data_IF_957840175233
#
_entry.id   IF_957840175233
#
_cell.length_a   1.000
_cell.length_b   1.000
_cell.length_c   1.000
_cell.angle_alpha   90.00
_cell.angle_beta   90.00
_cell.angle_gamma   90.00
#
_symmetry.space_group_name_H-M   'P 1'
#
loop_
_entity.id
_entity.type
_entity.pdbx_description
1 polymer ?
#
# COMPACT_ATOMS: atom_id res chain seq x y z
N UNK A 1 -19.35 75.58 16.40
CA UNK A 1 -18.19 74.61 16.07
C UNK A 1 -18.07 73.76 14.73
N UNK A 2 -17.12 74.23 13.49
CA UNK A 2 -17.17 73.20 12.40
C UNK A 2 -16.14 72.35 12.66
N UNK A 3 -16.07 70.84 12.48
CA UNK A 3 -15.15 70.22 12.25
C UNK A 3 -14.53 70.18 10.97
N UNK A 4 -13.01 70.96 10.96
CA UNK A 4 -12.57 70.74 9.55
C UNK A 4 -11.81 69.08 9.10
N UNK A 5 -12.80 68.71 8.37
CA UNK A 5 -12.24 67.19 7.69
C UNK A 5 -10.82 67.30 7.11
N UNK A 6 -9.95 66.99 7.71
CA UNK A 6 -8.53 66.81 6.95
C UNK A 6 -8.61 65.82 5.96
N UNK A 7 -8.38 66.24 4.65
CA UNK A 7 -8.39 65.52 3.29
C UNK A 7 -7.15 64.87 3.93
N UNK A 8 -7.15 63.36 3.35
CA UNK A 8 -6.20 62.48 3.05
C UNK A 8 -4.83 63.27 2.20
N UNK A 9 -3.58 63.47 2.19
CA UNK A 9 -2.21 63.64 1.12
C UNK A 9 -2.25 63.11 -0.10
N UNK A 10 -2.61 63.15 -1.26
CA UNK A 10 -2.07 62.00 -2.44
C UNK A 10 -0.48 60.80 -1.77
N UNK A 11 0.10 61.38 -1.25
CA UNK A 11 1.03 61.12 -0.31
C UNK A 11 1.11 59.48 0.23
N UNK A 12 -0.62 60.29 1.72
CA UNK A 12 -1.02 59.03 2.11
C UNK A 12 -1.49 58.28 1.69
N UNK A 13 -2.55 58.43 0.44
CA UNK A 13 -2.59 57.38 0.06
C UNK A 13 -2.22 56.42 -0.52
N UNK A 14 -1.23 56.42 -1.16
CA UNK A 14 -0.14 56.33 -2.35
C UNK A 14 1.08 55.01 -1.10
N UNK A 15 1.33 55.73 0.09
CA UNK A 15 2.02 55.06 1.08
C UNK A 15 1.14 54.00 1.31
N UNK A 16 -0.27 53.86 1.89
CA UNK A 16 -1.24 52.97 2.85
C UNK A 16 -1.07 51.92 1.69
N UNK A 17 -1.78 52.29 0.23
CA UNK A 17 -1.76 51.74 -0.79
C UNK A 17 -0.29 50.22 -0.89
N UNK A 18 0.68 51.26 -1.24
CA UNK A 18 1.58 50.14 -1.08
C UNK A 18 2.09 49.43 0.27
N UNK A 19 1.79 49.60 1.23
CA UNK A 19 1.69 48.99 2.92
C UNK A 19 0.56 47.53 2.83
N UNK A 20 -0.24 48.34 2.26
CA UNK A 20 -1.39 46.86 1.65
C UNK A 20 -1.01 46.03 0.85
N UNK A 21 -0.26 46.53 -0.21
CA UNK A 21 -0.23 45.56 -1.19
C UNK A 21 1.43 44.60 -1.26
N UNK A 22 2.27 45.24 -0.45
CA UNK A 22 3.15 44.79 0.69
C UNK A 22 3.28 43.46 1.42
N UNK A 23 1.82 43.80 2.03
CA UNK A 23 1.25 42.84 3.24
C UNK A 23 0.41 41.14 2.85
N UNK A 24 -0.46 42.24 1.58
CA UNK A 24 -1.26 40.99 1.05
C UNK A 24 -0.45 40.08 0.42
N UNK A 25 0.09 40.19 -0.72
CA UNK A 25 0.74 39.44 -1.75
C UNK A 25 1.27 38.45 -1.10
N UNK A 26 2.43 38.54 0.19
CA UNK A 26 3.12 37.51 0.49
C UNK A 26 1.74 36.01 1.25
N UNK A 27 0.45 36.82 2.01
CA UNK A 27 -0.31 36.02 2.05
C UNK A 27 -0.96 34.94 1.27
N UNK A 28 -1.37 36.07 0.38
CA UNK A 28 -2.41 34.88 -0.85
C UNK A 28 -1.11 34.09 -1.76
N UNK A 29 0.13 34.77 -1.89
CA UNK A 29 1.18 33.37 -2.04
C UNK A 29 1.25 32.08 -1.26
N UNK A 30 0.81 32.69 -0.13
CA UNK A 30 0.89 30.99 0.98
C UNK A 30 -0.38 30.37 1.13
N UNK A 31 -1.64 31.19 0.82
CA UNK A 31 -2.82 30.11 0.59
C UNK A 31 -2.91 29.92 -0.57
N UNK A 32 -2.42 30.42 -1.94
CA UNK A 32 -2.48 29.43 -2.93
C UNK A 32 -1.14 27.96 -2.74
N UNK A 33 -0.12 28.28 -2.09
CA UNK A 33 0.92 26.92 -1.96
C UNK A 33 -0.11 26.08 -1.08
N UNK A 34 -0.74 26.30 -0.29
CA UNK A 34 -1.39 25.71 1.43
C UNK A 34 -2.35 24.86 0.01
N UNK A 35 -3.58 25.58 -0.45
CA UNK A 35 -4.48 24.99 -1.26
C UNK A 35 -3.99 23.86 -2.07
N UNK A 36 -2.88 24.73 -3.19
CA UNK A 36 -2.04 23.71 -3.92
C UNK A 36 -1.70 22.48 -3.71
N UNK A 37 -0.83 22.42 -2.24
CA UNK A 37 -0.46 21.37 -1.41
C UNK A 37 -2.03 20.36 -1.43
N UNK A 38 -2.60 20.71 -0.37
CA UNK A 38 -4.25 20.26 -0.15
C UNK A 38 -4.61 19.58 -1.55
N UNK A 39 -4.40 20.19 -2.77
CA UNK A 39 -4.97 19.76 -3.88
C UNK A 39 -4.25 18.76 -4.71
N UNK A 40 -3.01 18.72 -4.65
CA UNK A 40 -1.78 17.60 -4.93
C UNK A 40 -2.34 16.29 -4.11
N UNK A 41 -2.25 16.40 -2.89
CA UNK A 41 -2.52 15.42 -1.86
C UNK A 41 -3.82 14.37 -2.29
N UNK A 42 -4.76 15.24 -2.31
CA UNK A 42 -6.41 14.85 -2.81
C UNK A 42 -6.38 14.38 -4.02
N UNK A 43 -5.40 14.88 -4.93
CA UNK A 43 -5.69 14.35 -6.05
C UNK A 43 -4.79 12.86 -6.54
N UNK A 44 -3.54 12.85 -5.57
CA UNK A 44 -2.70 11.84 -5.52
C UNK A 44 -3.74 10.70 -4.96
N UNK A 45 -4.25 11.21 -3.62
CA UNK A 45 -4.91 9.84 -2.82
C UNK A 45 -6.24 9.32 -4.00
N UNK A 46 -6.71 9.95 -4.74
CA UNK A 46 -7.66 9.64 -6.05
C UNK A 46 -7.30 8.99 -6.95
N UNK A 47 -5.84 9.32 -7.41
CA UNK A 47 -4.93 8.56 -8.24
C UNK A 47 -4.56 7.10 -7.58
N UNK A 48 -4.16 7.00 -6.70
CA UNK A 48 -3.91 5.76 -5.70
C UNK A 48 -5.50 5.06 -5.80
N UNK A 49 -6.71 5.47 -5.57
CA UNK A 49 -7.51 5.08 -5.42
C UNK A 49 -7.95 3.98 -6.88
N UNK A 50 -8.03 5.09 -8.02
CA UNK A 50 -8.17 4.95 -9.65
C UNK A 50 -7.19 3.80 -9.35
N UNK A 51 -5.81 3.35 -9.39
CA UNK A 51 -4.81 2.61 -9.94
C UNK A 51 -5.51 1.33 -8.83
N UNK A 52 -5.80 1.04 -7.49
CA UNK A 52 -5.50 -0.04 -7.01
C UNK A 52 -7.23 -0.54 -7.34
N UNK A 53 -8.19 0.60 -7.79
CA UNK A 53 -9.06 -0.31 -8.36
C UNK A 53 -9.11 -0.91 -9.75
N UNK A 54 -8.32 -0.55 -10.64
CA UNK A 54 -7.90 -0.84 -11.53
C UNK A 54 -6.66 -1.95 -11.60
N UNK A 55 -6.20 -2.13 -10.90
CA UNK A 55 -5.30 -3.74 -10.40
C UNK A 55 -6.04 -4.60 -9.76
N UNK A 56 -7.08 -4.64 -9.02
CA UNK A 56 -8.10 -4.95 -8.68
C UNK A 56 -8.96 -5.94 -9.61
N UNK A 57 -9.41 -4.55 -10.87
CA UNK A 57 -10.75 -5.40 -11.69
C UNK A 57 -9.59 -6.04 -12.63
N UNK A 58 -8.50 -5.73 -13.24
CA UNK A 58 -7.51 -7.01 -14.25
C UNK A 58 -7.05 -8.04 -13.56
N UNK A 59 -6.80 -7.75 -12.30
CA UNK A 59 -6.81 -9.36 -11.56
C UNK A 59 -8.20 -10.09 -11.62
N UNK A 60 -9.36 -9.17 -10.97
CA UNK A 60 -10.39 -10.33 -10.85
C UNK A 60 -10.55 -11.18 -12.37
N UNK A 61 -10.76 -10.44 -13.49
CA UNK A 61 -11.39 -10.26 -14.58
C UNK A 61 -10.41 -11.45 -15.40
N UNK A 62 -8.72 -11.65 -14.91
CA UNK A 62 -7.73 -12.00 -15.46
C UNK A 62 -7.55 -11.57 -16.88
N UNK A 63 -7.66 -10.33 -16.93
CA UNK A 63 -7.19 -9.89 -18.45
C UNK A 63 -5.95 -9.93 -19.03
N UNK A 64 -5.96 -9.93 -20.17
CA UNK A 64 -4.90 -10.09 -21.25
C UNK A 64 -4.29 -9.28 -22.19
N UNK A 65 -3.17 -8.91 -22.42
CA UNK A 65 -2.41 -8.05 -23.32
C UNK A 65 -2.79 -6.31 -23.17
N UNK A 66 -2.85 -5.68 -24.00
CA UNK A 66 -3.15 -4.14 -23.97
C UNK A 66 -4.65 -3.92 -24.47
N UNK A 67 -5.70 -2.66 -23.24
CA UNK A 67 -6.37 -2.31 -23.61
C UNK A 67 -6.77 -1.18 -22.33
N UNK A 68 -7.84 -0.31 -21.80
CA UNK A 68 -8.20 0.61 -21.66
C UNK A 68 -9.56 0.66 -20.30
N UNK A 69 -9.47 1.15 -19.67
CA UNK A 69 -11.23 1.39 -18.80
C UNK A 69 -10.97 2.75 -18.20
N UNK A 70 -12.34 2.89 -18.00
CA UNK A 70 -12.60 4.04 -17.03
C UNK A 70 -13.00 3.87 -15.60
N UNK A 71 -12.36 4.89 -14.67
CA UNK A 71 -12.62 4.24 -13.37
C UNK A 71 -12.61 6.25 -12.79
N UNK A 72 -13.95 6.39 -12.14
CA UNK A 72 -14.32 7.41 -11.93
C UNK A 72 -14.05 8.65 -12.75
N UNK A 73 -14.20 8.33 -13.86
CA UNK A 73 -14.16 9.33 -14.84
C UNK A 73 -12.86 9.63 -15.58
N UNK A 74 -11.37 9.05 -14.63
CA UNK A 74 -10.11 8.57 -15.21
C UNK A 74 -10.06 7.28 -16.29
N UNK A 75 -9.32 8.20 -17.57
CA UNK A 75 -8.85 6.28 -18.37
C UNK A 75 -7.58 5.98 -18.07
N UNK A 76 -7.67 4.88 -17.80
CA UNK A 76 -6.65 3.73 -17.08
C UNK A 76 -6.32 2.94 -18.59
N UNK A 77 -5.14 3.57 -19.07
CA UNK A 77 -5.07 2.56 -20.55
C UNK A 77 -3.77 1.12 -19.29
N UNK A 78 -3.74 0.21 -19.43
CA UNK A 78 -3.36 -1.00 -19.26
C UNK A 78 -2.47 -1.72 -20.38
N UNK A 79 -1.14 -2.58 -19.80
CA UNK A 79 -0.41 -3.26 -20.94
C UNK A 79 -0.48 -4.27 -20.10
N UNK A 80 -0.79 -5.66 -20.44
CA UNK A 80 -0.02 -6.61 -19.31
C UNK A 80 0.50 -7.95 -19.89
N UNK A 81 1.67 -7.52 -19.98
CA UNK A 81 2.79 -8.91 -20.13
C UNK A 81 3.12 -10.12 -19.09
N UNK A 82 2.18 -11.27 -19.70
CA UNK A 82 1.97 -12.90 -18.94
C UNK A 82 3.06 -13.39 -18.70
N UNK A 83 3.92 -12.93 -19.64
CA UNK A 83 5.99 -13.76 -19.79
C UNK A 83 6.36 -13.09 -19.08
N UNK A 84 6.02 -11.90 -18.19
CA UNK A 84 7.18 -11.53 -17.95
C UNK A 84 7.65 -12.41 -16.75
N UNK A 85 7.55 -12.55 -16.06
CA UNK A 85 8.09 -14.00 -14.98
C UNK A 85 7.37 -15.32 -14.71
N UNK A 86 7.40 -16.41 -15.30
CA UNK A 86 7.13 -17.75 -15.15
C UNK A 86 8.16 -17.86 -13.20
N UNK A 87 7.64 -18.16 -12.43
CA UNK A 87 7.87 -18.39 -11.15
C UNK A 87 7.43 -20.11 -10.62
N UNK A 88 8.22 -20.71 -11.18
CA UNK A 88 8.02 -22.12 -10.00
C UNK A 88 8.14 -21.39 -8.80
N UNK A 89 7.14 -21.80 -7.90
CA UNK A 89 6.87 -22.05 -6.46
C UNK A 89 7.84 -23.34 -6.74
N UNK A 90 8.89 -23.02 -6.54
CA UNK A 90 9.74 -24.11 -6.31
C UNK A 90 9.57 -24.98 -4.60
N UNK A 91 8.81 -25.40 -4.49
CA UNK A 91 8.64 -26.43 -3.06
C UNK A 91 8.30 -25.35 -1.96
N UNK A 92 7.38 -24.43 -1.60
CA UNK A 92 6.58 -23.92 -1.08
C UNK A 92 5.21 -24.87 -0.86
N UNK A 93 5.46 -25.88 0.01
CA UNK A 93 4.78 -27.05 0.14
C UNK A 93 3.76 -26.20 1.14
N UNK A 94 2.92 -26.45 1.63
CA UNK A 94 2.25 -26.50 3.28
C UNK A 94 3.17 -25.79 4.70
N UNK A 95 4.09 -26.12 4.53
CA UNK A 95 5.28 -26.25 5.81
C UNK A 95 6.12 -24.95 5.61
N UNK A 96 6.24 -24.07 4.11
CA UNK A 96 6.92 -22.42 4.40
C UNK A 96 6.26 -21.59 4.29
N UNK A 97 6.22 -21.51 5.67
CA UNK A 97 5.63 -20.08 6.06
C UNK A 97 6.96 -19.24 7.47
N UNK A 98 7.10 -18.10 7.20
CA UNK A 98 8.00 -17.67 8.31
C UNK A 98 7.26 -17.60 9.74
N UNK A 99 6.36 -16.86 9.37
CA UNK A 99 5.05 -16.30 10.65
C UNK A 99 3.66 -16.56 10.15
N UNK A 100 3.02 -16.75 11.06
CA UNK A 100 1.67 -16.74 11.40
C UNK A 100 0.97 -15.96 12.28
N UNK A 101 -0.39 -15.21 11.81
CA UNK A 101 -1.13 -14.17 12.38
C UNK A 101 -2.54 -14.79 12.54
N UNK A 102 -2.77 -14.57 14.13
CA UNK A 102 -4.49 -14.80 14.18
C UNK A 102 -4.91 -13.85 14.89
N UNK A 103 -6.43 -13.33 14.04
CA UNK A 103 -7.16 -12.54 14.92
C UNK A 103 -8.09 -13.13 15.69
N UNK A 104 -8.54 -13.44 16.88
CA UNK A 104 -9.35 -13.84 17.25
C UNK A 104 -10.72 -12.90 17.17
N UNK A 105 -11.64 -13.44 17.53
CA UNK A 105 -13.69 -13.10 17.84
C UNK A 105 -13.11 -12.37 19.44
N UNK A 106 -12.26 -12.01 19.82
CA UNK A 106 -12.60 -10.72 21.00
C UNK A 106 -11.30 -9.69 20.69
N UNK A 107 -11.04 -9.66 19.82
CA UNK A 107 -9.93 -8.61 18.86
C UNK A 107 -8.47 -9.06 19.15
N UNK A 108 -7.94 -9.83 19.85
CA UNK A 108 -6.86 -10.15 20.28
C UNK A 108 -5.78 -10.62 18.94
N UNK A 109 -5.10 -10.20 17.52
CA UNK A 109 -4.52 -10.25 17.26
C UNK A 109 -3.04 -11.12 17.91
N UNK A 110 -2.52 -12.19 17.48
CA UNK A 110 -1.47 -12.87 18.11
C UNK A 110 -0.50 -12.86 16.58
N UNK A 111 0.71 -12.77 16.84
CA UNK A 111 1.80 -13.09 15.14
C UNK A 111 3.14 -13.64 16.07
N UNK A 112 3.11 -14.69 15.25
CA UNK A 112 3.90 -16.45 15.63
C UNK A 112 5.19 -16.49 14.48
N UNK A 113 6.17 -16.03 15.37
CA UNK A 113 7.03 -16.60 14.39
C UNK A 113 7.45 -17.82 14.64
N UNK A 114 7.66 -18.53 13.39
CA UNK A 114 7.61 -20.04 12.97
C UNK A 114 8.59 -20.42 13.37
N UNK A 115 10.11 -19.73 13.73
CA UNK A 115 11.13 -20.21 14.18
C UNK A 115 11.29 -20.71 15.60
N UNK A 116 11.35 -19.47 16.19
CA UNK A 116 10.93 -19.42 17.40
C UNK A 116 9.75 -19.69 18.24
N UNK A 117 8.72 -20.01 17.91
CA UNK A 117 7.43 -20.44 18.54
C UNK A 117 7.39 -18.50 19.80
N UNK A 118 7.59 -17.58 19.51
CA UNK A 118 7.59 -16.76 20.23
C UNK A 118 6.13 -15.74 19.60
N UNK A 119 5.13 -15.91 20.60
CA UNK A 119 4.00 -15.23 20.18
C UNK A 119 4.02 -13.69 20.89
N UNK A 120 3.60 -13.05 19.80
CA UNK A 120 3.35 -11.04 20.20
C UNK A 120 1.99 -10.79 19.99
N UNK A 121 1.29 -10.33 21.36
CA UNK A 121 0.09 -10.19 20.79
C UNK A 121 -0.42 -8.62 21.46
N UNK A 122 -1.53 -8.28 20.87
CA UNK A 122 -1.63 -7.23 20.98
C UNK A 122 -3.91 -7.00 20.80
N UNK A 123 -4.04 -6.05 20.65
CA UNK A 123 -5.50 -5.64 21.19
C UNK A 123 -6.01 -5.15 19.44
N UNK A 124 -6.73 -5.20 19.10
CA UNK A 124 -7.53 -4.78 17.63
C UNK A 124 -8.55 -4.03 18.24
N UNK A 125 -8.53 -2.68 17.25
CA UNK A 125 -10.07 -2.04 17.63
C UNK A 125 -11.50 -2.72 17.30
N UNK A 126 -12.66 -2.28 17.82
CA UNK A 126 -14.24 -2.95 17.38
C UNK A 126 -14.65 -1.93 16.76
N UNK A 127 -14.33 -0.21 17.14
CA UNK A 127 -15.01 0.77 16.65
C UNK A 127 -13.78 1.38 15.44
N UNK A 128 -12.95 0.87 15.17
CA UNK A 128 -11.90 1.51 13.93
C UNK A 128 -11.19 0.84 13.36
N UNK A 129 -10.99 1.10 12.08
CA UNK A 129 -9.78 0.43 11.32
C UNK A 129 -8.20 0.61 11.86
N UNK A 130 -7.40 -0.57 12.77
CA UNK A 130 -6.18 -0.35 13.05
C UNK A 130 -5.51 -0.77 11.77
N UNK A 131 -4.54 -0.19 11.45
CA UNK A 131 -3.60 -0.26 11.03
C UNK A 131 -2.05 -0.98 10.78
N UNK A 132 -1.94 -2.39 10.60
CA UNK A 132 -0.72 -3.20 10.88
C UNK A 132 -0.36 -2.95 9.47
N UNK A 133 1.02 -2.19 9.65
CA UNK A 133 2.45 -2.20 8.34
C UNK A 133 3.23 -3.65 8.72
N UNK A 134 3.63 -4.39 8.07
CA UNK A 134 4.67 -5.14 7.57
C UNK A 134 5.74 -4.63 6.89
N UNK A 135 6.76 -4.57 7.51
CA UNK A 135 7.92 -4.33 7.20
C UNK A 135 9.09 -5.64 6.53
N UNK A 136 8.94 -5.62 5.90
CA UNK A 136 10.20 -7.02 4.97
C UNK A 136 11.57 -6.46 4.56
N UNK A 137 12.93 -6.92 4.97
CA UNK A 137 13.97 -6.60 5.11
C UNK A 137 14.55 -8.13 4.48
N UNK A 138 15.07 -8.12 2.91
CA UNK A 138 15.46 -9.58 2.77
C UNK A 138 17.38 -9.16 2.36
N UNK A 139 17.86 -9.95 2.83
CA UNK A 139 19.24 -10.19 2.52
C UNK A 139 19.58 -11.50 1.96
N UNK A 140 19.55 -11.14 0.23
CA UNK A 140 19.54 -11.59 -0.46
C UNK A 140 20.73 -12.60 -0.68
N UNK A 141 21.89 -12.69 0.13
CA UNK A 141 23.05 -13.28 0.05
C UNK A 141 23.14 -14.17 1.58
N UNK A 142 22.65 -13.75 2.63
CA UNK A 142 22.76 -14.54 3.98
C UNK A 142 21.33 -15.39 3.73
N UNK A 143 19.97 -15.20 2.85
CA UNK A 143 19.01 -15.74 2.78
C UNK A 143 18.23 -15.22 3.98
N UNK A 144 18.47 -14.40 4.77
CA UNK A 144 17.74 -13.93 5.96
C UNK A 144 16.63 -13.33 5.71
N UNK A 145 15.43 -12.89 5.94
CA UNK A 145 14.01 -12.03 6.05
C UNK A 145 14.06 -11.56 7.87
N UNK A 146 14.07 -10.20 7.65
CA UNK A 146 13.43 -9.46 8.89
C UNK A 146 12.20 -8.70 8.66
N UNK A 147 11.24 -9.47 9.55
CA UNK A 147 10.00 -8.95 9.64
C UNK A 147 9.83 -8.07 10.57
N UNK A 148 8.83 -6.66 10.49
CA UNK A 148 8.78 -5.74 11.45
C UNK A 148 7.37 -5.36 11.17
N UNK A 149 7.10 -5.31 12.44
CA UNK A 149 5.41 -5.21 13.21
C UNK A 149 4.97 -4.00 13.60
N UNK A 150 4.40 -2.70 12.61
CA UNK A 150 3.98 -1.66 13.30
C UNK A 150 2.63 -1.43 13.93
N UNK A 151 2.07 -1.28 14.38
CA UNK A 151 0.70 -0.90 14.57
C UNK A 151 0.32 -0.09 15.14
N UNK A 152 -0.83 0.69 14.62
CA UNK A 152 -0.80 2.07 14.46
C UNK A 152 0.40 3.01 15.01
N UNK A 153 1.39 2.79 14.02
CA UNK A 153 2.63 3.46 14.10
C UNK A 153 3.38 3.37 15.23
N UNK A 154 3.72 2.09 16.08
CA UNK A 154 3.85 1.77 16.85
C UNK A 154 4.93 0.35 16.75
N UNK A 155 5.95 0.41 16.72
CA UNK A 155 6.62 -1.40 16.88
C UNK A 155 5.83 -2.31 17.63
N UNK A 156 5.38 -3.60 17.51
CA UNK A 156 4.71 -4.21 18.32
C UNK A 156 5.99 -5.52 18.17
N UNK A 157 6.31 -6.07 17.16
CA UNK A 157 7.40 -7.43 16.80
C UNK A 157 8.28 -6.83 15.64
N UNK A 158 9.11 -7.54 16.10
CA UNK A 158 10.65 -7.90 15.39
C UNK A 158 10.95 -8.89 15.19
N UNK A 159 11.24 -9.68 14.58
CA UNK A 159 12.43 -11.10 14.51
C UNK A 159 12.66 -11.57 12.89
N UNK A 160 13.37 -12.11 12.91
CA UNK A 160 14.46 -12.74 11.48
C UNK A 160 13.75 -14.45 11.29
N UNK A 161 13.98 -14.85 10.05
CA UNK A 161 13.82 -15.88 9.57
C UNK A 161 14.96 -16.05 8.80
N UNK A 162 14.86 -17.78 8.59
CA UNK A 162 15.96 -18.50 7.57
C UNK A 162 17.74 -17.78 7.80
N UNK A 163 18.40 -18.77 6.68
CA UNK A 163 19.83 -18.33 7.08
C UNK A 163 20.14 -18.83 6.02
N UNK A 164 21.76 -19.00 5.38
CA UNK A 164 22.18 -19.56 4.42
C UNK A 164 21.92 -21.37 4.10
N UNK A 165 21.65 -21.89 5.11
CA UNK A 165 21.47 -23.36 5.19
C UNK A 165 20.27 -23.75 5.59
N UNK A 166 19.17 -22.83 5.48
CA UNK A 166 17.57 -22.75 5.65
C UNK A 166 17.11 -21.37 5.21
N UNK A 167 17.03 -21.10 3.86
CA UNK A 167 16.08 -19.94 3.10
C UNK A 167 15.40 -19.38 3.80
N UNK A 168 14.85 -17.99 4.15
CA UNK A 168 13.59 -17.47 4.72
C UNK A 168 12.85 -17.53 3.95
N UNK A 169 10.98 -17.88 3.79
CA UNK A 169 10.52 -18.57 3.03
C UNK A 169 9.71 -17.32 2.34
N UNK A 170 9.60 -16.19 3.12
CA UNK A 170 8.71 -14.89 2.30
C UNK A 170 6.93 -15.45 1.96
N UNK A 171 6.96 -16.06 3.39
CA UNK A 171 5.70 -16.61 3.00
C UNK A 171 5.08 -16.32 4.48
N UNK A 172 3.33 -15.91 4.46
CA UNK A 172 2.78 -15.95 5.85
C UNK A 172 1.56 -16.20 5.73
N UNK A 173 1.09 -16.68 6.94
CA UNK A 173 -0.22 -16.92 6.96
C UNK A 173 -1.15 -16.38 8.20
N UNK A 174 -2.52 -15.34 7.59
CA UNK A 174 -3.42 -14.76 8.50
C UNK A 174 -4.40 -15.02 8.61
N UNK A 175 -4.87 -15.68 9.30
CA UNK A 175 -6.71 -16.01 9.42
C UNK A 175 -7.29 -15.38 10.73
N UNK A 176 -8.49 -14.79 10.65
CA UNK A 176 -9.27 -14.00 11.30
C UNK A 176 -10.54 -14.84 11.25
N UNK A 177 -11.00 -14.94 12.21
CA UNK A 177 -12.50 -15.26 13.16
C UNK A 177 -13.54 -14.29 13.82
N UNK A 178 -12.75 -13.10 13.39
CA UNK A 178 -13.92 -11.87 14.30
C UNK A 178 -14.74 -11.47 13.07
N UNK A 179 -15.71 -10.83 13.61
CA UNK A 179 -17.20 -10.24 12.68
C UNK A 179 -17.26 -8.60 13.11
N UNK A 180 -16.55 -8.65 13.74
CA UNK A 180 -16.57 -7.17 14.70
C UNK A 180 -15.02 -6.03 14.91
N UNK A 181 -14.05 -6.56 14.52
CA UNK A 181 -12.46 -5.60 14.78
C UNK A 181 -12.06 -5.70 12.93
N UNK A 182 -11.72 -4.37 13.21
CA UNK A 182 -11.20 -4.23 11.34
C UNK A 182 -9.96 -3.69 11.20
N UNK A 183 -8.84 -4.50 10.69
CA UNK A 183 -7.83 -4.11 10.26
C UNK A 183 -7.33 -3.85 8.73
N UNK A 184 -6.45 -3.22 8.80
CA UNK A 184 -6.05 -2.99 7.82
C UNK A 184 -4.64 -3.67 7.88
N UNK A 185 -4.09 -4.50 7.01
CA UNK A 185 -3.24 -4.95 6.97
C UNK A 185 -2.30 -4.39 5.81
N UNK A 186 -0.85 -3.77 5.76
CA UNK A 186 -0.41 -3.01 4.77
C UNK A 186 0.99 -3.57 4.81
N UNK A 187 1.55 -4.12 3.67
CA UNK A 187 2.69 -4.64 3.04
C UNK A 187 3.26 -3.72 1.79
N UNK A 188 4.33 -3.00 2.32
CA UNK A 188 4.79 -2.08 1.37
C UNK A 188 5.31 -2.82 0.48
N UNK A 189 6.39 -3.59 0.34
CA UNK A 189 7.15 -4.43 -0.09
C UNK A 189 7.90 -5.22 0.20
N UNK A 190 9.25 -5.82 -0.23
CA UNK A 190 10.44 -6.79 0.14
C UNK A 190 11.59 -5.64 -0.27
N UNK A 191 12.43 -5.21 0.80
CA UNK A 191 13.66 -4.62 0.40
C UNK A 191 14.65 -5.37 0.94
N UNK A 192 16.07 -4.81 0.26
CA UNK A 192 17.38 -5.34 0.16
C UNK A 192 17.78 -4.63 1.84
N UNK A 193 18.90 -5.16 2.28
CA UNK A 193 19.44 -3.73 3.69
C UNK A 193 19.92 -2.49 2.73
N UNK A 194 19.86 -2.35 1.67
CA UNK A 194 20.37 -1.11 1.07
C UNK A 194 18.53 0.00 1.00
N UNK A 195 17.83 -0.67 1.38
CA UNK A 195 16.07 -0.02 1.97
C UNK A 195 16.03 0.08 -0.07
N UNK A 196 16.21 -0.66 -1.25
CA UNK A 196 15.63 -0.54 -2.27
C UNK A 196 14.88 -1.74 -2.57
N UNK A 197 13.80 -1.59 -2.64
CA UNK A 197 12.70 -2.81 -3.36
C UNK A 197 13.35 -3.75 -4.54
N UNK A 198 13.42 -4.84 -3.91
CA UNK A 198 13.47 -5.98 -4.58
C UNK A 198 12.56 -6.87 -4.88
N UNK A 199 12.67 -7.65 -6.27
CA UNK A 199 11.86 -8.59 -7.12
C UNK A 199 11.68 -9.43 -6.38
N UNK A 200 11.95 -9.66 -5.22
CA UNK A 200 11.38 -10.74 -4.23
C UNK A 200 10.31 -10.87 -4.03
N UNK A 201 8.96 -12.10 -3.92
CA UNK A 201 8.10 -12.50 -4.00
C UNK A 201 7.94 -12.65 -2.31
N UNK A 202 6.86 -12.17 -1.96
CA UNK A 202 6.26 -12.12 -0.75
C UNK A 202 4.85 -12.69 -0.82
N UNK A 203 4.25 -14.08 -0.11
CA UNK A 203 3.30 -14.92 -0.32
C UNK A 203 2.70 -14.49 0.96
N UNK A 204 0.85 -13.92 0.96
CA UNK A 204 0.16 -14.03 2.43
C UNK A 204 -0.93 -14.86 2.07
N UNK A 205 -0.88 -15.93 2.58
CA UNK A 205 -2.43 -16.33 2.76
C UNK A 205 -3.68 -16.14 3.80
N UNK A 206 -4.82 -15.42 3.37
CA UNK A 206 -5.59 -14.74 4.07
C UNK A 206 -6.75 -15.56 4.05
N UNK A 207 -7.19 -15.63 5.31
CA UNK A 207 -8.62 -16.67 5.70
C UNK A 207 -9.11 -15.61 6.31
N UNK A 208 -10.20 -15.21 5.62
CA UNK A 208 -11.07 -14.19 6.05
C UNK A 208 -12.18 -14.16 5.55
N UNK A 209 -13.27 -14.28 6.77
CA UNK A 209 -14.51 -14.87 6.45
C UNK A 209 -15.52 -14.05 6.04
N UNK A 210 -15.46 -12.47 6.83
CA UNK A 210 -16.01 -11.35 7.23
C UNK A 210 -15.14 -10.26 6.05
N UNK A 211 -16.04 -8.80 5.68
CA UNK A 211 -15.29 -7.76 4.96
C UNK A 211 -14.85 -6.76 5.38
N UNK A 212 -14.12 -7.85 7.32
CA UNK A 212 -13.33 -6.40 8.26
C UNK A 212 -12.07 -6.21 8.24
N UNK A 213 -11.46 -7.62 7.93
CA UNK A 213 -9.54 -7.42 7.11
C UNK A 213 -9.82 -6.52 5.68
N UNK A 214 -8.93 -5.64 5.68
CA UNK A 214 -8.08 -5.77 4.09
C UNK A 214 -6.83 -5.63 3.98
N UNK A 215 -6.59 -6.11 2.66
CA UNK A 215 -5.29 -5.99 2.48
C UNK A 215 -4.96 -4.97 1.69
N UNK A 216 -3.68 -4.15 2.34
CA UNK A 216 -3.33 -2.89 1.07
C UNK A 216 -2.02 -3.38 1.03
N UNK A 217 -2.02 -3.52 -0.68
CA UNK A 217 -0.09 -4.02 -1.01
C UNK A 217 0.26 -3.21 -1.97
N UNK A 218 1.37 -2.08 -1.71
CA UNK A 218 1.60 -0.91 -2.94
C UNK A 218 3.07 -1.29 -3.38
N UNK A 219 3.37 -2.71 -3.12
CA UNK A 219 3.99 -3.04 -4.76
C UNK A 219 3.55 -3.93 -4.84
N UNK A 220 4.49 -4.82 -6.33
CA UNK A 220 4.36 -5.96 -7.09
C UNK A 220 4.57 -6.92 -7.00
N UNK A 221 5.38 -7.68 -6.05
CA UNK A 221 5.95 -8.34 -5.75
C UNK A 221 5.38 -9.50 -4.48
N UNK A 222 4.17 -9.02 -4.50
CA UNK A 222 3.08 -9.47 -3.44
C UNK A 222 2.42 -10.07 -3.50
N UNK A 223 1.83 -11.61 -3.15
CA UNK A 223 0.60 -11.84 -3.56
C UNK A 223 -0.24 -12.47 -2.39
N UNK A 224 -1.72 -12.25 -2.49
CA UNK A 224 -2.35 -12.25 -1.59
C UNK A 224 -3.22 -13.74 -1.76
N UNK A 225 -3.46 -14.56 -1.31
CA UNK A 225 -4.86 -15.61 -1.78
C UNK A 225 -5.70 -15.91 -0.22
N UNK A 226 -7.25 -15.67 -0.81
CA UNK A 226 -8.13 -15.52 0.37
C UNK A 226 -8.66 -16.90 0.38
N UNK A 227 -8.16 -17.79 0.54
CA UNK A 227 -8.56 -19.17 0.71
C UNK A 227 -7.49 -20.12 1.60
N UNK A 228 -8.39 -20.82 2.68
CA UNK A 228 -7.92 -21.77 3.34
C UNK A 228 -6.64 -22.08 2.83
N UNK A 229 -5.28 -22.39 3.33
CA UNK A 229 -4.22 -23.03 3.00
C UNK A 229 -4.11 -24.44 2.90
N UNK A 230 -4.26 -24.36 1.07
CA UNK A 230 -4.07 -25.78 0.72
C UNK A 230 -2.94 -25.87 0.26
N UNK A 231 -2.27 -27.52 0.50
CA UNK A 231 -0.90 -27.97 -0.46
C UNK A 231 -0.99 -28.12 -1.66
N UNK A 232 -0.75 -26.73 -2.20
CA UNK A 232 -0.76 -26.94 -3.93
C UNK A 232 0.58 -27.96 -4.36
N UNK A 233 0.85 -28.89 -4.50
CA UNK A 233 1.99 -30.02 -4.88
C UNK A 233 2.67 -29.16 -6.05
N UNK A 234 2.59 -29.00 -6.98
CA UNK A 234 3.20 -28.24 -7.93
C UNK A 234 2.02 -27.48 -8.78
N UNK A 235 2.06 -25.91 -8.69
CA UNK A 235 1.49 -24.89 -9.65
C UNK A 235 2.55 -24.22 -10.06
N UNK A 236 2.99 -23.51 -11.42
CA UNK A 236 3.73 -22.91 -11.55
C UNK A 236 2.84 -21.14 -11.46
N UNK A 237 3.31 -20.41 -10.95
CA UNK A 237 3.02 -19.39 -10.41
C UNK A 237 3.33 -18.25 -11.93
N UNK A 238 2.55 -17.75 -12.18
CA UNK A 238 3.05 -16.63 -13.42
C UNK A 238 2.28 -15.26 -13.05
N UNK A 239 3.89 -14.62 -12.60
CA UNK A 239 4.00 -13.25 -12.19
C UNK A 239 3.48 -12.65 -13.50
N UNK A 240 2.74 -11.94 -13.89
CA UNK A 240 2.39 -10.80 -15.03
C UNK A 240 2.63 -9.25 -14.30
N UNK A 241 3.46 -8.60 -15.72
CA UNK A 241 3.34 -7.23 -14.98
C UNK A 241 2.33 -6.26 -15.90
N UNK A 242 1.67 -5.85 -15.47
CA UNK A 242 0.41 -4.57 -15.43
C UNK A 242 1.22 -3.62 -15.48
N UNK A 243 1.35 -2.93 -16.53
CA UNK A 243 1.61 -1.45 -16.70
C UNK A 243 0.34 -0.46 -17.01
N UNK A 244 -0.32 0.73 -15.76
CA UNK A 244 -0.82 1.61 -16.04
C UNK A 244 -0.53 2.79 -16.42
N UNK A 245 -0.80 3.72 -17.26
CA UNK A 245 -1.27 4.78 -17.73
C UNK A 245 -2.23 5.47 -17.38
N UNK A 246 -2.39 6.63 -16.01
CA UNK A 246 -3.86 6.92 -15.99
C UNK A 246 -3.44 8.29 -16.58
N UNK A 247 -4.76 8.85 -16.98
CA UNK A 247 -5.45 9.71 -17.53
C UNK A 247 -6.03 10.90 -16.88
N UNK A 248 -6.19 11.94 -16.80
CA UNK A 248 -7.82 12.75 -16.20
C UNK A 248 -8.47 12.44 -17.13
N UNK A 249 -9.81 13.41 -16.69
CA UNK A 249 -11.08 13.39 -17.03
C UNK A 249 -11.37 14.15 -18.27
N UNK A 250 -10.09 15.00 -18.24
CA UNK A 250 -9.67 15.81 -19.68
C UNK A 250 -8.60 15.33 -20.89
N UNK A 251 -8.47 13.78 -20.26
CA UNK A 251 -7.63 13.31 -21.51
C UNK A 251 -5.94 13.16 -21.07
N UNK A 252 -5.56 14.08 -20.05
CA UNK A 252 -3.96 14.60 -19.90
C UNK A 252 -3.83 13.84 -19.24
N UNK A 253 -2.13 12.87 -19.57
CA UNK A 253 -1.80 12.15 -18.97
C UNK A 253 -0.82 12.80 -17.00
N UNK A 254 -1.32 11.69 -16.25
CA UNK A 254 -1.44 11.77 -14.92
C UNK A 254 -0.26 11.04 -14.60
N UNK A 255 -0.04 9.70 -14.38
CA UNK A 255 0.70 9.12 -13.80
C UNK A 255 1.05 7.96 -14.39
N UNK A 256 2.02 7.41 -14.28
CA UNK A 256 2.66 5.62 -15.14
C UNK A 256 2.76 5.38 -13.69
N UNK A 257 2.13 3.89 -13.87
CA UNK A 257 1.98 3.33 -12.36
C UNK A 257 2.25 1.33 -12.92
N UNK A 258 3.49 0.70 -12.63
CA UNK A 258 4.13 -0.33 -13.45
C UNK A 258 3.81 -1.41 -12.02
N UNK A 259 2.93 -2.09 -12.07
CA UNK A 259 2.96 -3.42 -10.75
C UNK A 259 2.97 -4.89 -11.38
N UNK A 260 2.98 -5.83 -10.85
CA UNK A 260 2.96 -7.24 -11.29
C UNK A 260 2.09 -7.81 -10.71
N UNK A 261 1.35 -8.98 -10.93
CA UNK A 261 0.30 -9.17 -10.18
C UNK A 261 0.31 -11.32 -10.26
N UNK A 262 0.82 -12.01 -9.26
CA UNK A 262 0.58 -13.15 -9.39
C UNK A 262 -0.54 -13.73 -9.39
N UNK A 263 -1.22 -14.34 -10.33
CA UNK A 263 -2.76 -15.37 -10.44
C UNK A 263 -2.17 -16.65 -10.28
N UNK A 264 -3.05 -17.39 -9.64
CA UNK A 264 -2.87 -18.71 -9.53
C UNK A 264 -4.06 -19.28 -10.75
N UNK A 265 -3.36 -19.33 -12.06
CA UNK A 265 -3.98 -20.12 -12.83
C UNK A 265 -5.01 -21.59 -12.37
N UNK A 266 -6.11 -21.15 -12.06
CA UNK A 266 -6.97 -22.52 -11.40
C UNK A 266 -7.33 -23.63 -12.86
#
# INVERSE_FOLDING_TARGET
>A
MRKTFKGYTLVEVIVTVAIFALLVTPIVLLIQQSLKVNMSAKTNLEIAEVINQAVETLVYQNVYGTGSMNINGYTVNYDIDDSFKTGTIQNIENSQIDFRMFLDSAGKLTIEDLTTHTPYERNISSSSYDKLKIEIRYDGVGKKATYTFILNNATIATFISGGAANPAKLGAEFVSDTSSHYLHVIIDGVYDLSNKLTTTMFNLWLTNVNNNIKIIATTPFIVYDNSPRQAILTGEEKVRRVCLKVYDPKGQFVKDYTTYYSYRVK
#
